data_IF_652854622710
#
_entry.id   IF_652854622710
#
_cell.length_a   1.000
_cell.length_b   1.000
_cell.length_c   1.000
_cell.angle_alpha   90.00
_cell.angle_beta   90.00
_cell.angle_gamma   90.00
#
_symmetry.space_group_name_H-M   'P 1'
#
loop_
_entity.id
_entity.type
_entity.pdbx_description
1 polymer ?
#
# COMPACT_ATOMS: atom_id res chain seq x y z
N UNK A 1 -7.14 -17.80 0.51
CA UNK A 1 -6.13 -15.93 0.84
C UNK A 1 -4.72 -17.23 0.28
N UNK A 2 -4.25 -16.26 0.13
CA UNK A 2 -2.90 -16.21 -0.65
C UNK A 2 -2.05 -15.87 0.00
N UNK A 3 -0.86 -17.36 -0.15
CA UNK A 3 0.13 -17.52 0.33
C UNK A 3 1.86 -16.38 0.48
N UNK A 4 1.91 -15.44 0.66
CA UNK A 4 3.76 -15.33 0.01
C UNK A 4 4.36 -16.12 0.03
N UNK A 5 4.19 -17.00 0.94
CA UNK A 5 4.99 -18.09 0.52
C UNK A 5 4.89 -19.07 -1.12
N UNK A 6 3.73 -18.96 -1.14
CA UNK A 6 3.47 -19.56 -2.65
C UNK A 6 4.18 -18.72 -3.75
N UNK A 7 3.61 -17.46 -3.52
CA UNK A 7 4.25 -16.78 -4.80
C UNK A 7 5.57 -16.85 -4.89
N UNK A 8 6.17 -17.10 -3.65
CA UNK A 8 8.19 -16.76 -4.26
C UNK A 8 8.25 -18.27 -4.29
N UNK A 9 7.55 -19.29 -4.61
CA UNK A 9 8.01 -20.73 -5.52
C UNK A 9 7.92 -20.83 -6.95
N UNK A 10 7.16 -19.48 -7.36
CA UNK A 10 6.42 -19.82 -8.88
C UNK A 10 8.21 -19.48 -9.38
N UNK A 11 8.43 -20.56 -10.59
CA UNK A 11 9.40 -20.67 -11.37
C UNK A 11 9.94 -19.46 -12.36
N UNK A 12 8.90 -19.43 -13.17
CA UNK A 12 9.05 -18.40 -13.86
C UNK A 12 9.00 -16.62 -13.32
N UNK A 13 10.04 -16.46 -13.65
CA UNK A 13 10.50 -15.20 -13.07
C UNK A 13 10.18 -13.51 -13.51
N UNK A 14 9.65 -14.01 -14.33
CA UNK A 14 8.62 -12.87 -15.00
C UNK A 14 7.37 -12.57 -14.32
N UNK A 15 6.21 -14.28 -14.51
CA UNK A 15 5.24 -14.40 -13.74
C UNK A 15 5.53 -13.81 -11.99
N UNK A 16 6.43 -14.18 -11.87
CA UNK A 16 6.75 -14.13 -10.04
C UNK A 16 6.30 -12.49 -10.00
N UNK A 17 7.77 -11.97 -10.34
CA UNK A 17 8.10 -10.40 -10.41
C UNK A 17 6.05 -9.74 -10.41
N UNK A 18 5.50 -10.14 -12.00
CA UNK A 18 3.96 -9.60 -12.21
C UNK A 18 3.35 -9.55 -11.01
N UNK A 19 3.18 -11.12 -10.48
CA UNK A 19 2.63 -11.14 -9.45
C UNK A 19 2.45 -10.83 -8.04
N UNK A 20 4.02 -10.67 -7.34
CA UNK A 20 3.96 -9.90 -6.37
C UNK A 20 3.94 -8.73 -6.54
N UNK A 21 4.53 -7.87 -7.54
CA UNK A 21 3.63 -6.18 -7.58
C UNK A 21 1.81 -6.10 -7.66
N UNK A 22 1.30 -7.57 -8.28
CA UNK A 22 -0.05 -7.18 -8.26
C UNK A 22 -0.42 -7.46 -6.88
N UNK A 23 -0.35 -8.72 -6.17
CA UNK A 23 -0.83 -8.75 -4.86
C UNK A 23 -0.55 -8.29 -3.58
N UNK A 24 0.45 -6.72 -3.78
CA UNK A 24 0.91 -5.55 -2.29
C UNK A 24 -0.50 -4.48 -3.44
N UNK A 25 -0.93 -4.44 -4.37
CA UNK A 25 -1.43 -3.64 -4.58
C UNK A 25 -3.19 -3.33 -4.07
N UNK A 26 -3.56 -2.10 -3.71
CA UNK A 26 -4.88 -2.31 -3.00
C UNK A 26 -6.35 -2.38 -3.89
N UNK A 27 -6.50 -2.75 -5.00
CA UNK A 27 -7.25 -3.14 -5.76
C UNK A 27 -7.07 -4.86 -5.74
N UNK A 28 -6.59 -5.42 -5.26
CA UNK A 28 -6.51 -6.93 -5.15
C UNK A 28 -6.75 -8.17 -3.75
N UNK A 29 -7.09 -8.75 -3.72
CA UNK A 29 -7.15 -9.30 -2.26
C UNK A 29 -6.21 -9.00 -1.50
N UNK A 30 -5.57 -9.03 0.20
CA UNK A 30 -4.65 -8.78 1.06
C UNK A 30 -3.67 -10.15 0.62
N UNK A 31 -2.72 -10.26 0.29
CA UNK A 31 -1.76 -11.17 0.62
C UNK A 31 -1.36 -11.77 2.42
N UNK A 32 -1.23 -13.07 2.26
CA UNK A 32 -0.78 -13.16 3.69
C UNK A 32 0.73 -13.48 3.66
N UNK A 33 1.25 -12.61 4.70
CA UNK A 33 2.92 -12.42 4.67
C UNK A 33 3.29 -13.17 5.93
N UNK A 34 2.74 -13.78 6.64
CA UNK A 34 2.92 -14.69 7.86
C UNK A 34 4.24 -15.50 7.79
N UNK A 35 5.22 -15.23 8.08
CA UNK A 35 7.05 -16.04 8.30
C UNK A 35 7.87 -15.53 6.73
N UNK A 36 7.05 -14.40 6.18
CA UNK A 36 7.78 -13.84 5.25
C UNK A 36 7.71 -12.04 4.84
N UNK A 37 7.55 -11.98 6.31
CA UNK A 37 7.67 -10.38 6.59
C UNK A 37 8.60 -9.52 6.49
N UNK A 38 10.13 -9.73 6.35
CA UNK A 38 10.84 -9.16 5.71
C UNK A 38 10.61 -9.57 3.86
N UNK A 39 10.84 -10.36 3.49
CA UNK A 39 10.58 -10.18 1.72
C UNK A 39 9.23 -9.03 1.44
N UNK A 40 7.80 -9.20 2.50
CA UNK A 40 6.86 -8.36 2.40
C UNK A 40 7.45 -6.59 2.12
N UNK A 41 7.94 -6.75 3.09
CA UNK A 41 9.43 -5.32 3.60
C UNK A 41 10.03 -5.18 2.40
N UNK A 42 10.74 -5.49 2.13
CA UNK A 42 11.01 -5.92 0.76
C UNK A 42 10.30 -5.03 -0.87
N UNK A 43 9.41 -5.71 -0.65
CA UNK A 43 8.42 -6.04 -2.14
C UNK A 43 7.95 -4.53 -1.59
N UNK A 44 7.27 -3.82 -0.78
CA UNK A 44 7.08 -2.47 -0.37
C UNK A 44 7.55 -1.65 -0.52
N UNK A 45 8.78 -1.62 -0.04
CA UNK A 45 9.39 -0.43 -0.48
C UNK A 45 10.39 -0.60 -1.50
N UNK A 46 10.62 -1.47 -2.33
CA UNK A 46 11.03 -1.64 -3.96
C UNK A 46 10.41 -0.81 -4.73
N UNK A 47 8.58 -0.90 -4.48
CA UNK A 47 7.40 -0.48 -5.27
C UNK A 47 7.63 1.36 -5.17
N UNK A 48 8.38 1.59 -4.31
CA UNK A 48 8.03 2.77 -3.64
C UNK A 48 9.18 3.54 -4.16
N UNK A 49 10.16 2.81 -4.36
CA UNK A 49 11.43 3.22 -5.13
C UNK A 49 11.40 3.36 -6.56
N UNK A 50 10.12 2.14 -6.74
CA UNK A 50 10.56 1.99 -8.48
C UNK A 50 9.71 3.39 -9.03
N UNK A 51 10.82 3.80 -10.45
CA UNK A 51 10.58 4.92 -11.05
C UNK A 51 10.93 4.71 -12.49
N UNK A 52 9.93 6.03 -13.16
CA UNK A 52 10.90 5.35 -14.71
C UNK A 52 12.13 5.38 -15.23
N UNK A 53 12.76 5.69 -14.80
CA UNK A 53 14.53 6.28 -14.97
C UNK A 53 15.15 5.09 -14.35
N UNK A 54 14.47 5.11 -13.17
CA UNK A 54 15.29 3.41 -12.02
C UNK A 54 14.09 2.30 -12.03
N UNK A 55 13.57 1.82 -13.03
CA UNK A 55 12.67 0.63 -12.60
C UNK A 55 13.11 -0.38 -12.22
N UNK A 56 12.48 -1.35 -11.09
CA UNK A 56 13.11 -2.37 -9.94
C UNK A 56 12.52 -3.58 -11.32
N UNK A 57 13.31 -4.16 -11.79
CA UNK A 57 13.72 -5.35 -12.25
C UNK A 57 13.07 -6.80 -10.87
N UNK A 58 13.34 -6.62 -10.39
CA UNK A 58 13.17 -7.47 -8.43
C UNK A 58 12.64 -6.63 -7.21
N UNK A 59 11.44 -7.28 -7.29
CA UNK A 59 10.63 -6.82 -6.06
C UNK A 59 11.64 -6.97 -4.93
N UNK A 60 12.32 -8.08 -5.15
CA UNK A 60 13.11 -9.13 -3.55
C UNK A 60 14.34 -8.13 -3.39
N UNK A 61 14.70 -7.04 -4.36
CA UNK A 61 16.06 -6.44 -4.13
C UNK A 61 16.34 -5.95 -2.54
N UNK A 62 16.88 -6.95 -1.29
CA UNK A 62 17.18 -6.10 -0.11
C UNK A 62 18.54 -5.27 -0.52
N UNK A 63 18.98 -5.05 -1.61
CA UNK A 63 20.10 -3.74 -1.21
C UNK A 63 19.28 -3.00 -1.63
N UNK A 64 18.49 -2.54 -2.59
CA UNK A 64 17.55 -0.99 -2.83
C UNK A 64 16.94 -0.89 -2.09
N UNK A 65 16.18 -2.17 -1.40
CA UNK A 65 14.92 -1.33 -0.30
C UNK A 65 15.88 -1.03 1.12
N UNK A 66 16.92 -1.58 1.72
CA UNK A 66 17.83 -0.76 2.40
C UNK A 66 17.83 0.69 1.96
N UNK A 67 18.86 0.83 1.19
CA UNK A 67 18.99 2.12 0.48
C UNK A 67 17.88 3.02 0.60
N UNK A 68 16.56 2.68 0.08
CA UNK A 68 15.72 3.29 -0.02
C UNK A 68 15.39 3.62 1.76
N UNK A 69 14.95 2.79 2.36
CA UNK A 69 14.82 2.74 3.72
C UNK A 69 16.07 3.55 4.63
N UNK A 70 17.32 4.05 3.94
CA UNK A 70 18.28 4.48 4.78
C UNK A 70 18.24 5.99 4.14
N UNK A 71 17.72 6.11 3.12
CA UNK A 71 17.65 7.99 2.57
C UNK A 71 16.71 8.40 3.44
N UNK A 72 17.20 9.65 4.18
CA UNK A 72 16.10 10.54 4.99
C UNK A 72 15.03 11.21 3.82
N UNK A 73 15.91 11.79 2.21
CA UNK A 73 14.61 11.89 1.68
C UNK A 73 13.30 11.43 0.99
N UNK A 74 14.09 10.12 0.80
CA UNK A 74 12.66 8.96 0.77
C UNK A 74 11.84 8.79 1.98
N UNK A 75 12.40 8.91 3.40
CA UNK A 75 11.73 8.86 4.50
C UNK A 75 10.49 9.82 4.91
N UNK A 76 11.08 11.41 4.49
CA UNK A 76 10.19 12.53 4.19
C UNK A 76 9.29 13.21 3.41
N UNK A 77 9.89 12.41 2.40
CA UNK A 77 8.93 12.45 0.94
C UNK A 77 7.65 11.54 1.20
N UNK A 78 7.57 10.62 1.91
CA UNK A 78 6.47 9.85 2.47
C UNK A 78 5.36 9.88 3.57
N UNK A 79 6.52 10.77 4.49
CA UNK A 79 5.51 11.35 5.82
C UNK A 79 4.92 12.46 5.01
N UNK A 80 5.40 13.24 4.35
CA UNK A 80 4.78 14.37 3.93
C UNK A 80 3.19 14.20 2.84
N UNK A 81 3.58 12.91 2.69
CA UNK A 81 2.12 12.61 2.19
C UNK A 81 1.21 11.86 2.85
N UNK A 82 1.64 11.52 4.48
CA UNK A 82 0.73 11.16 5.27
C UNK A 82 -0.71 11.76 5.17
N UNK A 83 -0.76 13.47 4.57
CA UNK A 83 -1.51 14.15 5.24
C UNK A 83 -3.03 14.12 4.03
N UNK A 84 -2.36 13.46 3.43
CA UNK A 84 -3.18 13.40 2.35
C UNK A 84 -4.29 12.10 2.15
N UNK A 85 -4.01 10.86 3.24
CA UNK A 85 -4.73 9.44 3.54
C UNK A 85 -6.16 10.47 3.82
N UNK A 86 -6.98 9.56 3.09
CA UNK A 86 -8.50 9.84 2.97
C UNK A 86 -8.97 8.21 4.13
N UNK A 87 -10.53 8.81 4.04
CA UNK A 87 -11.26 7.56 3.87
C UNK A 87 -12.60 7.65 2.94
N UNK A 88 -12.91 9.40 2.26
CA UNK A 88 -13.21 9.04 0.89
C UNK A 88 -12.56 9.75 -0.03
N UNK A 89 -12.48 9.33 -1.28
CA UNK A 89 -11.80 9.65 -1.95
C UNK A 89 -12.45 11.11 -2.69
N UNK A 90 -11.92 12.82 -2.48
CA UNK A 90 -12.45 13.76 -2.73
C UNK A 90 -12.65 14.05 -4.49
N UNK A 91 -11.66 13.39 -4.63
CA UNK A 91 -11.16 13.91 -7.10
C UNK A 91 -12.20 12.65 -7.24
N UNK A 92 -13.21 11.79 -6.74
CA UNK A 92 -14.15 11.33 -7.35
C UNK A 92 -15.17 12.05 -7.47
N UNK A 93 -16.05 12.85 -8.30
CA UNK A 93 -15.83 12.31 -9.96
C UNK A 93 -15.11 13.67 -10.34
N UNK A 94 -14.68 14.48 -9.63
CA UNK A 94 -13.62 15.93 -10.22
C UNK A 94 -12.85 15.24 -10.05
N UNK A 95 -11.51 15.15 -10.46
CA UNK A 95 -10.41 15.25 -10.30
C UNK A 95 -9.77 16.65 -10.20
N UNK A 96 -9.89 17.51 -9.93
CA UNK A 96 -9.23 19.14 -9.74
C UNK A 96 -9.33 19.33 -8.30
N UNK A 97 -10.25 18.78 -7.78
CA UNK A 97 -10.26 18.69 -6.20
C UNK A 97 -8.77 18.81 -5.61
N UNK A 98 -8.55 20.11 -4.73
CA UNK A 98 -6.94 20.37 -4.33
C UNK A 98 -7.23 20.60 -2.98
N UNK A 99 -6.32 19.96 -2.08
CA UNK A 99 -5.80 20.13 -1.43
C UNK A 99 -7.12 20.02 0.26
N UNK A 100 -7.74 18.87 -0.19
CA UNK A 100 -8.66 18.80 0.50
C UNK A 100 -8.67 17.02 0.85
N UNK A 101 -9.07 16.54 2.01
CA UNK A 101 -9.54 15.79 2.93
C UNK A 101 -10.52 15.61 3.17
N UNK A 102 -11.08 13.91 3.24
CA UNK A 102 -11.75 13.77 4.54
C UNK A 102 -11.39 12.35 5.14
N UNK A 103 -11.25 12.71 6.31
CA UNK A 103 -10.95 11.35 7.21
C UNK A 103 -12.69 11.54 8.37
N UNK A 104 -13.34 10.02 7.94
CA UNK A 104 -14.78 10.17 8.46
C UNK A 104 -14.61 8.75 9.31
N UNK A 105 -15.45 8.75 10.16
CA UNK A 105 -15.94 7.38 10.47
C UNK A 105 -16.93 6.77 10.37
N UNK A 106 -18.11 6.00 10.52
CA UNK A 106 -18.92 5.22 10.19
C UNK A 106 -19.87 5.96 11.51
N UNK A 107 -21.16 6.40 11.35
CA UNK A 107 -22.35 6.98 12.37
C UNK A 107 -22.98 5.33 12.67
N UNK A 108 -23.11 5.24 14.68
CA UNK A 108 -23.74 4.17 14.98
C UNK A 108 -25.20 4.59 14.36
N UNK A 109 -25.82 3.48 14.19
CA UNK A 109 -27.31 3.50 13.67
C UNK A 109 -28.41 2.13 13.74
N UNK A 110 -29.51 2.12 14.12
CA UNK A 110 -29.91 0.83 13.74
C UNK A 110 -31.12 0.68 12.67
N UNK A 111 -30.88 1.51 11.74
CA UNK A 111 -31.69 1.56 10.63
C UNK A 111 -30.87 0.57 9.54
N UNK A 112 -31.87 -0.04 8.81
CA UNK A 112 -31.04 -0.96 7.75
C UNK A 112 -31.18 -0.37 6.66
N UNK A 113 -30.20 0.15 5.99
CA UNK A 113 -29.44 0.57 4.71
C UNK A 113 -27.75 0.01 4.54
N UNK A 114 -27.45 0.23 2.90
CA UNK A 114 -26.23 -0.66 2.90
C UNK A 114 -25.48 0.83 2.91
N UNK A 115 -24.36 0.61 3.57
CA UNK A 115 -23.16 1.81 3.82
C UNK A 115 -22.02 1.47 3.92
N UNK A 116 -20.41 1.68 3.76
CA UNK A 116 -19.22 1.60 4.09
C UNK A 116 -19.28 1.13 5.26
N UNK A 117 -19.97 1.77 6.14
CA UNK A 117 -20.16 1.12 7.69
C UNK A 117 -19.94 -0.35 7.95
N UNK A 118 -20.37 -1.25 7.24
CA UNK A 118 -19.73 -2.89 7.55
C UNK A 118 -18.43 -3.01 6.97
N UNK A 119 -17.81 -2.01 6.29
CA UNK A 119 -16.54 -2.64 5.79
C UNK A 119 -15.31 -2.46 6.63
N UNK A 120 -14.50 -3.01 6.81
CA UNK A 120 -12.87 -2.57 7.39
C UNK A 120 -12.97 -1.35 6.92
N UNK A 121 -12.27 -0.27 7.73
CA UNK A 121 -12.03 0.85 7.55
C UNK A 121 -10.57 0.74 6.90
N UNK A 122 -10.87 1.39 5.70
CA UNK A 122 -9.50 1.51 4.79
C UNK A 122 -8.86 2.88 4.72
N UNK A 123 -7.86 3.40 4.28
CA UNK A 123 -7.48 4.21 3.87
C UNK A 123 -6.93 4.90 2.74
N UNK A 124 -7.44 5.48 1.98
CA UNK A 124 -7.00 6.17 0.44
C UNK A 124 -6.13 7.04 0.27
N UNK A 125 -5.43 7.24 -0.70
CA UNK A 125 -5.07 9.05 -0.67
C UNK A 125 -4.93 9.49 -1.85
N UNK A 126 -5.04 10.56 -1.77
CA UNK A 126 -4.98 11.62 -3.08
C UNK A 126 -4.68 12.68 -3.22
N UNK A 127 -3.53 12.67 -3.93
CA UNK A 127 -2.84 14.48 -3.91
C UNK A 127 -2.19 14.62 -5.23
N UNK A 128 -1.07 14.45 -5.58
CA UNK A 128 -0.35 14.47 -6.60
C UNK A 128 0.13 13.05 -7.57
N UNK A 129 -0.16 12.69 -8.66
CA UNK A 129 0.45 11.19 -9.05
C UNK A 129 2.05 11.28 -9.28
N UNK A 130 2.40 12.45 -9.71
CA UNK A 130 4.01 11.94 -9.46
C UNK A 130 4.47 11.76 -7.84
N UNK A 131 3.90 11.67 -7.19
CA UNK A 131 4.42 11.53 -5.54
C UNK A 131 3.54 10.05 -4.89
N UNK A 132 2.63 9.99 -5.78
CA UNK A 132 1.63 8.70 -5.71
C UNK A 132 2.40 7.40 -5.26
N UNK A 133 3.63 6.74 -5.47
CA UNK A 133 5.20 6.05 -5.13
C UNK A 133 5.53 5.86 -3.69
N UNK A 134 5.63 6.97 -3.21
CA UNK A 134 5.75 6.77 -1.82
C UNK A 134 4.91 6.86 -0.92
N UNK A 135 4.09 6.89 -0.85
CA UNK A 135 2.67 6.27 -0.27
C UNK A 135 2.90 4.50 -0.09
N UNK A 136 3.00 4.02 -1.13
CA UNK A 136 2.75 2.74 -1.71
C UNK A 136 3.11 1.75 -0.06
N UNK A 137 4.30 1.91 -0.11
CA UNK A 137 5.17 1.18 1.46
C UNK A 137 4.15 0.96 2.48
N UNK A 138 4.06 2.14 2.53
CA UNK A 138 3.35 3.01 4.07
C UNK A 138 1.43 2.28 4.13
N UNK A 139 1.36 2.90 2.79
CA UNK A 139 -0.01 2.58 3.27
C UNK A 139 -1.06 1.52 2.31
N UNK A 140 0.01 0.54 1.64
CA UNK A 140 -0.71 -1.06 0.84
C UNK A 140 -1.17 -1.52 1.66
N UNK A 141 -2.06 -2.32 1.65
CA UNK A 141 -2.35 -3.10 2.44
C UNK A 141 -1.90 -4.96 2.61
N UNK A 142 -1.68 -5.58 3.56
CA UNK A 142 -1.20 -7.13 3.34
C UNK A 142 -1.92 -7.34 4.44
N UNK A 143 -2.25 -8.76 4.54
CA UNK A 143 -2.81 -9.78 6.03
C UNK A 143 -1.63 -10.69 6.54
N UNK A 144 -1.78 -9.88 8.33
CA UNK A 144 -0.77 -10.32 8.99
C UNK A 144 -1.45 -10.93 10.26
N UNK A 145 -0.93 -11.30 11.14
CA UNK A 145 -1.78 -12.05 12.22
C UNK A 145 -3.32 -12.34 11.79
N UNK A 146 -4.08 -12.82 10.63
CA UNK A 146 -5.12 -12.50 10.46
C UNK A 146 -5.85 -11.06 10.11
N UNK A 147 -5.15 -9.93 10.58
CA UNK A 147 -5.78 -8.94 9.99
C UNK A 147 -5.09 -8.03 9.01
N UNK A 148 -6.04 -7.70 7.88
CA UNK A 148 -5.73 -6.57 7.05
C UNK A 148 -5.31 -5.34 7.88
N UNK A 149 -3.97 -5.45 7.78
CA UNK A 149 -3.02 -3.92 7.74
C UNK A 149 -2.43 -3.66 7.17
N UNK A 150 -1.33 -2.26 7.54
CA UNK A 150 -0.69 -1.27 5.97
C UNK A 150 0.50 -1.45 7.40
N UNK A 151 2.14 -0.81 7.07
CA UNK A 151 2.93 -0.32 7.68
C UNK A 151 2.12 0.74 8.42
N UNK A 152 1.53 1.68 7.97
CA UNK A 152 1.31 2.61 8.71
C UNK A 152 -0.07 2.25 10.00
N UNK A 153 -0.34 1.70 9.53
CA UNK A 153 -1.11 0.91 11.24
C UNK A 153 -0.48 -0.29 11.83
N UNK A 154 0.68 -0.11 11.66
CA UNK A 154 1.68 -1.14 12.63
C UNK A 154 2.46 -0.42 13.39
N UNK A 155 2.51 1.32 13.46
CA UNK A 155 4.26 2.37 13.45
C UNK A 155 3.08 3.08 14.26
N UNK A 156 1.58 3.35 14.53
CA UNK A 156 0.88 3.92 15.14
C UNK A 156 1.05 3.90 17.17
#
# INVERSE_FOLDING_TARGET
MTKLSDLLTIEDEAVKQVTLKKMFMPYTEDVCVEGCEKEALTILLNLSSSHQSDRCSDWLDVARAKRHLKAAENLEASLDEIKWFHTHNLKFPDCRVKEQRIIAQPLVTTEAFVSSAVLEQRLGWAHNSAVYRHTLWLLNPFRWQSQSVSLLSLVQ
#
